data_IF_457744348044
#
_entry.id   IF_457744348044
#
_cell.length_a   1.000
_cell.length_b   1.000
_cell.length_c   1.000
_cell.angle_alpha   90.00
_cell.angle_beta   90.00
_cell.angle_gamma   90.00
#
_symmetry.space_group_name_H-M   'P 1'
#
loop_
_entity.id
_entity.type
_entity.pdbx_description
1 polymer ?
#
# COMPACT_ATOMS: atom_id res chain seq x y z
N UNK A 1 29.11 -5.50 2.13
CA UNK A 1 28.65 -6.66 1.30
C UNK A 1 28.68 -7.88 0.94
N UNK A 2 27.56 -8.65 1.60
CA UNK A 2 27.96 -9.84 0.94
C UNK A 2 28.33 -10.42 -0.79
N UNK A 3 29.11 -10.92 -1.22
CA UNK A 3 29.07 -10.68 -2.28
C UNK A 3 27.75 -11.73 -3.32
N UNK A 4 26.88 -11.21 -4.27
CA UNK A 4 26.22 -11.64 -4.97
C UNK A 4 27.19 -13.18 -6.12
N UNK A 5 26.57 -14.58 -5.45
CA UNK A 5 27.18 -16.06 -5.58
C UNK A 5 26.39 -16.24 -6.40
N UNK A 6 26.99 -16.64 -8.03
CA UNK A 6 26.13 -17.29 -9.48
C UNK A 6 27.47 -18.24 -9.45
N UNK A 7 26.62 -19.88 -9.60
CA UNK A 7 27.56 -20.62 -9.86
C UNK A 7 26.95 -21.32 -11.35
N UNK A 8 27.84 -22.00 -11.81
CA UNK A 8 26.92 -22.22 -13.85
C UNK A 8 27.01 -21.17 -14.46
N UNK A 9 27.14 -19.96 -14.02
CA UNK A 9 26.61 -18.92 -14.90
C UNK A 9 27.27 -18.83 -16.84
N UNK A 10 25.97 -18.48 -17.60
CA UNK A 10 26.75 -18.44 -19.18
C UNK A 10 25.70 -17.50 -19.56
N UNK A 11 26.67 -16.88 -20.67
CA UNK A 11 25.69 -15.70 -21.25
C UNK A 11 26.54 -15.63 -22.77
N UNK A 12 25.54 -14.87 -23.39
CA UNK A 12 26.18 -14.59 -24.79
C UNK A 12 26.51 -13.45 -24.55
N UNK A 13 27.45 -12.75 -24.36
CA UNK A 13 27.81 -11.31 -24.87
C UNK A 13 28.09 -10.61 -25.90
N UNK A 14 27.16 -9.31 -26.15
CA UNK A 14 27.37 -8.64 -27.76
C UNK A 14 27.88 -7.39 -27.18
N UNK A 15 28.50 -7.04 -27.35
CA UNK A 15 29.24 -5.50 -27.67
C UNK A 15 28.86 -4.53 -28.79
N UNK A 16 28.28 -3.76 -28.83
CA UNK A 16 27.59 -2.72 -30.41
C UNK A 16 27.38 -1.32 -29.46
N UNK A 17 28.41 -0.69 -30.68
CA UNK A 17 28.26 1.02 -30.30
C UNK A 17 27.88 1.25 -28.72
N UNK A 18 28.91 0.51 -28.08
CA UNK A 18 28.65 0.68 -26.48
C UNK A 18 27.40 0.85 -25.54
N UNK A 19 26.54 -0.52 -26.30
CA UNK A 19 25.51 -1.04 -25.73
C UNK A 19 26.09 -2.83 -25.85
N UNK A 20 26.24 -2.41 -24.52
CA UNK A 20 26.31 -4.34 -23.88
C UNK A 20 25.07 -4.72 -23.67
N UNK A 21 25.23 -6.42 -24.56
CA UNK A 21 23.68 -7.13 -24.32
C UNK A 21 24.11 -8.42 -24.00
N UNK A 22 23.63 -9.05 -23.31
CA UNK A 22 23.92 -10.64 -21.96
C UNK A 22 22.15 -11.31 -22.26
N UNK A 23 22.23 -12.28 -23.37
CA UNK A 23 20.96 -12.45 -23.20
C UNK A 23 21.71 -14.48 -24.09
N UNK A 24 20.93 -15.21 -23.60
CA UNK A 24 20.47 -15.43 -22.41
C UNK A 24 21.25 -15.00 -21.28
N UNK A 25 21.11 -14.89 -20.11
CA UNK A 25 22.20 -15.19 -18.92
C UNK A 25 20.86 -16.23 -18.06
N UNK A 26 21.92 -16.96 -17.69
CA UNK A 26 21.56 -18.08 -16.83
C UNK A 26 22.72 -18.22 -15.29
N UNK A 27 21.93 -18.64 -14.54
CA UNK A 27 23.11 -19.45 -13.70
C UNK A 27 22.00 -20.38 -12.59
N UNK A 28 22.64 -20.92 -11.61
CA UNK A 28 22.16 -20.85 -10.35
C UNK A 28 22.72 -20.33 -9.45
N UNK A 29 21.65 -19.81 -8.67
CA UNK A 29 21.27 -18.49 -7.81
C UNK A 29 21.12 -19.29 -6.26
N UNK A 30 22.02 -19.55 -4.99
CA UNK A 30 21.53 -19.62 -4.22
C UNK A 30 20.35 -20.78 -3.89
N UNK A 31 20.96 -22.12 -4.49
CA UNK A 31 20.12 -23.48 -4.77
C UNK A 31 18.94 -23.43 -5.08
N UNK A 32 18.37 -22.12 -6.03
CA UNK A 32 17.62 -21.60 -7.27
C UNK A 32 18.11 -21.70 -8.43
N UNK A 33 17.55 -21.30 -9.43
CA UNK A 33 17.47 -20.84 -10.64
C UNK A 33 17.71 -19.47 -11.41
N UNK A 34 18.53 -18.87 -12.13
CA UNK A 34 18.04 -17.60 -12.43
C UNK A 34 17.78 -17.35 -13.64
N UNK A 35 17.53 -16.70 -14.53
CA UNK A 35 17.09 -17.20 -16.15
C UNK A 35 16.48 -15.25 -16.95
N UNK A 36 17.72 -14.91 -17.75
CA UNK A 36 16.88 -13.91 -18.24
C UNK A 36 18.16 -12.92 -19.33
N UNK A 37 17.63 -11.45 -18.98
CA UNK A 37 18.50 -10.79 -19.69
C UNK A 37 18.90 -9.25 -19.15
N UNK A 38 20.38 -8.91 -19.45
CA UNK A 38 21.00 -7.43 -19.47
C UNK A 38 21.40 -6.72 -20.25
N UNK A 39 21.24 -5.37 -20.54
CA UNK A 39 21.75 -4.42 -21.31
C UNK A 39 22.21 -3.24 -20.18
N UNK A 40 23.38 -2.69 -20.89
CA UNK A 40 24.07 -1.76 -20.50
C UNK A 40 24.38 -0.89 -21.30
N UNK A 41 23.36 -0.22 -21.07
CA UNK A 41 23.82 1.22 -22.11
C UNK A 41 24.68 1.97 -21.81
N UNK A 42 26.15 2.28 -22.52
CA UNK A 42 27.30 3.12 -21.83
C UNK A 42 27.25 4.24 -22.84
N UNK A 43 26.38 4.60 -23.46
CA UNK A 43 26.29 5.57 -24.54
C UNK A 43 25.96 7.14 -23.83
N UNK A 44 25.24 7.23 -22.96
CA UNK A 44 25.02 8.73 -21.61
C UNK A 44 26.24 8.90 -20.88
N UNK A 45 26.38 9.40 -20.33
CA UNK A 45 27.70 10.48 -19.25
C UNK A 45 27.75 9.26 -17.91
N UNK A 46 26.36 8.93 -17.62
CA UNK A 46 26.18 7.92 -16.75
C UNK A 46 25.56 6.46 -17.29
N UNK A 47 26.12 5.43 -17.35
CA UNK A 47 25.44 3.54 -17.28
C UNK A 47 23.89 3.59 -17.09
N UNK A 48 23.17 3.44 -18.19
CA UNK A 48 21.97 2.70 -18.00
C UNK A 48 22.08 1.20 -17.98
N UNK A 49 21.24 0.60 -16.59
CA UNK A 49 21.30 -0.92 -17.16
C UNK A 49 19.97 -1.19 -17.16
N UNK A 50 19.60 -2.12 -18.15
CA UNK A 50 18.28 -2.74 -18.23
C UNK A 50 18.81 -4.57 -17.88
N UNK A 51 17.49 -4.55 -16.83
CA UNK A 51 17.26 -5.56 -16.29
C UNK A 51 16.42 -6.72 -16.35
N UNK A 52 16.04 -7.53 -17.22
CA UNK A 52 15.05 -8.47 -17.64
C UNK A 52 15.12 -10.10 -16.44
N UNK A 53 14.86 -10.21 -15.58
CA UNK A 53 15.37 -11.66 -14.69
C UNK A 53 13.70 -12.43 -13.99
N UNK A 54 14.24 -13.71 -14.03
CA UNK A 54 13.12 -14.75 -13.54
C UNK A 54 14.62 -15.70 -12.36
N UNK A 55 13.50 -15.49 -11.11
CA UNK A 55 13.85 -16.64 -10.47
C UNK A 55 13.70 -17.73 -10.15
N UNK A 56 13.78 -18.97 -10.15
CA UNK A 56 13.48 -20.21 -9.66
C UNK A 56 13.57 -20.88 -8.15
N UNK A 57 12.62 -20.98 -6.92
CA UNK A 57 13.01 -21.40 -5.67
C UNK A 57 14.79 -20.99 -5.25
N UNK A 58 14.99 -19.55 -5.16
CA UNK A 58 16.45 -19.07 -5.05
C UNK A 58 16.14 -18.94 -3.38
N UNK A 59 16.82 -18.96 -2.39
CA UNK A 59 17.14 -18.79 -0.98
C UNK A 59 16.82 -17.41 -0.66
N UNK A 60 15.78 -17.05 -0.55
CA UNK A 60 14.98 -15.74 -0.08
C UNK A 60 16.22 -14.63 0.92
N UNK A 61 16.77 -14.88 1.51
CA UNK A 61 17.56 -14.57 2.44
C UNK A 61 19.01 -14.43 1.81
N UNK A 62 19.78 -15.09 1.18
CA UNK A 62 21.13 -15.18 0.88
C UNK A 62 20.77 -13.92 -0.37
N UNK A 63 19.78 -14.56 -1.20
CA UNK A 63 20.27 -13.33 -1.99
C UNK A 63 19.92 -11.47 -1.88
N UNK A 64 18.70 -11.77 -1.04
CA UNK A 64 18.45 -10.78 -0.58
C UNK A 64 19.60 -9.62 1.03
N UNK A 65 20.07 -10.47 1.37
CA UNK A 65 20.88 -10.34 2.44
C UNK A 65 22.72 -10.13 1.21
N UNK A 66 22.59 -10.21 -0.02
CA UNK A 66 23.68 -10.01 -1.13
C UNK A 66 23.36 -8.82 -1.98
N UNK A 67 22.61 -8.62 -2.10
CA UNK A 67 21.86 -7.15 -2.68
C UNK A 67 21.39 -5.85 -1.84
N UNK A 68 21.55 -6.35 -0.70
CA UNK A 68 20.73 -5.04 0.06
C UNK A 68 21.53 -5.35 1.34
N UNK A 69 21.03 -3.98 2.32
CA UNK A 69 21.41 -3.88 4.05
C UNK A 69 20.34 -4.92 5.00
N UNK A 70 18.87 -5.32 4.23
CA UNK A 70 18.15 -5.76 5.04
C UNK A 70 18.70 -7.43 5.25
N UNK A 71 19.76 -8.07 5.84
CA UNK A 71 20.30 -9.27 6.10
C UNK A 71 18.82 -9.53 7.19
N UNK A 72 19.00 -11.31 7.19
CA UNK A 72 17.96 -12.10 7.94
C UNK A 72 16.91 -11.44 7.86
N UNK A 73 16.27 -11.08 7.47
CA UNK A 73 15.13 -10.40 7.59
C UNK A 73 13.72 -11.49 6.82
N UNK A 74 14.18 -11.72 5.74
CA UNK A 74 13.59 -12.88 4.88
C UNK A 74 13.90 -14.03 4.50
N UNK A 75 13.25 -15.15 5.04
CA UNK A 75 13.60 -16.60 4.67
C UNK A 75 12.58 -16.93 3.46
N UNK A 76 12.89 -18.09 3.21
CA UNK A 76 11.87 -19.04 2.39
C UNK A 76 12.52 -19.37 0.97
N UNK A 77 11.79 -20.44 -0.17
CA UNK A 77 12.26 -20.33 -1.47
C UNK A 77 11.53 -18.80 -2.06
N UNK A 78 11.60 -18.39 -3.00
CA UNK A 78 11.88 -17.16 -3.78
C UNK A 78 11.85 -17.43 -5.22
N UNK A 79 10.35 -17.70 -5.61
CA UNK A 79 10.15 -17.26 -7.57
C UNK A 79 10.13 -15.68 -8.17
N UNK A 80 10.57 -15.26 -8.70
CA UNK A 80 10.41 -13.89 -9.03
C UNK A 80 10.44 -13.27 -10.71
N UNK A 81 9.72 -12.41 -10.92
CA UNK A 81 9.96 -11.76 -11.95
C UNK A 81 9.95 -10.39 -11.66
N UNK A 82 11.44 -10.09 -12.62
CA UNK A 82 12.01 -8.48 -12.24
C UNK A 82 12.17 -7.84 -13.59
N UNK A 83 11.63 -6.82 -13.77
CA UNK A 83 11.94 -5.89 -15.26
C UNK A 83 12.32 -4.78 -14.28
N UNK A 84 13.62 -4.53 -14.31
CA UNK A 84 13.94 -3.16 -14.12
C UNK A 84 15.04 -2.02 -14.37
N UNK A 85 14.74 -0.98 -14.03
CA UNK A 85 16.01 -0.22 -15.24
C UNK A 85 16.54 0.90 -13.70
N UNK A 86 17.96 1.59 -14.08
CA UNK A 86 18.54 2.17 -13.03
C UNK A 86 19.75 2.80 -14.02
N UNK A 87 20.24 3.68 -13.68
CA UNK A 87 21.26 4.51 -13.70
C UNK A 87 22.51 4.68 -12.91
N UNK A 88 23.53 4.10 -12.74
CA UNK A 88 24.30 4.03 -11.39
C UNK A 88 25.67 4.24 -11.90
N UNK A 89 26.24 5.17 -10.53
CA UNK A 89 27.68 5.39 -10.75
C UNK A 89 28.86 4.59 -9.29
N UNK A 90 27.33 3.80 -8.51
CA UNK A 90 27.48 3.81 -7.40
C UNK A 90 26.78 2.60 -6.85
N UNK A 91 27.04 1.41 -5.88
CA UNK A 91 25.90 0.36 -5.48
C UNK A 91 24.66 1.38 -4.60
N UNK A 92 24.89 1.90 -4.16
CA UNK A 92 23.56 2.98 -3.40
C UNK A 92 22.63 3.92 -4.27
N UNK A 93 23.47 4.28 -5.08
CA UNK A 93 23.02 5.09 -6.46
C UNK A 93 21.71 4.27 -6.95
N UNK A 94 22.21 2.61 -6.93
CA UNK A 94 20.94 1.81 -7.98
C UNK A 94 19.27 1.75 -7.25
N UNK A 95 19.68 1.74 -5.93
CA UNK A 95 18.26 1.28 -5.06
C UNK A 95 16.95 2.72 -5.07
N UNK A 96 17.87 3.43 -5.29
CA UNK A 96 17.23 4.93 -5.28
C UNK A 96 17.01 5.42 -6.93
N UNK A 97 17.92 5.07 -7.82
CA UNK A 97 17.40 5.33 -9.40
C UNK A 97 16.55 3.92 -9.72
N UNK A 98 15.98 3.10 -8.99
CA UNK A 98 15.72 1.25 -9.49
C UNK A 98 14.15 2.21 -9.82
N UNK A 99 13.71 1.63 -11.37
CA UNK A 99 12.31 1.92 -11.83
C UNK A 99 12.09 0.72 -12.30
N UNK A 100 10.68 0.13 -12.33
CA UNK A 100 10.01 -1.10 -13.08
C UNK A 100 9.43 -1.67 -12.43
N UNK A 101 9.09 -2.81 -12.44
CA UNK A 101 7.97 -3.56 -11.93
C UNK A 101 9.02 -5.21 -11.21
N UNK A 102 8.41 -5.91 -10.32
CA UNK A 102 8.33 -6.70 -9.80
C UNK A 102 7.18 -7.47 -9.69
N UNK A 103 7.22 -8.89 -9.72
CA UNK A 103 6.48 -9.71 -9.33
C UNK A 103 7.24 -10.92 -8.68
N UNK A 104 6.37 -11.36 -7.05
CA UNK A 104 7.23 -12.40 -6.13
C UNK A 104 6.24 -13.08 -5.61
N UNK A 105 6.49 -14.22 -5.48
CA UNK A 105 5.86 -15.36 -4.81
C UNK A 105 7.01 -16.21 -3.99
N UNK A 106 6.86 -16.05 -2.31
CA UNK A 106 7.50 -16.99 -1.56
C UNK A 106 7.02 -17.93 -0.97
N UNK A 107 7.21 -19.26 -1.03
CA UNK A 107 7.10 -20.36 -0.65
C UNK A 107 7.64 -20.35 1.10
N UNK A 108 7.13 -21.60 1.61
CA UNK A 108 7.89 -21.81 3.28
C UNK A 108 8.53 -21.34 4.27
N UNK A 109 8.07 -19.70 3.96
CA UNK A 109 8.65 -18.55 4.35
C UNK A 109 8.74 -17.97 5.59
N UNK A 110 9.69 -17.31 6.35
CA UNK A 110 9.45 -16.62 7.62
C UNK A 110 10.16 -15.19 7.59
N UNK A 111 9.29 -14.63 8.33
CA UNK A 111 9.32 -12.87 8.60
C UNK A 111 10.25 -12.65 9.91
N UNK A 112 11.68 -12.53 10.18
CA UNK A 112 12.04 -12.26 11.26
C UNK A 112 12.09 -10.84 11.87
N UNK A 113 11.97 -10.98 13.06
CA UNK A 113 12.11 -9.55 13.68
C UNK A 113 10.65 -8.94 13.38
N UNK A 114 9.79 -9.67 13.04
CA UNK A 114 8.48 -8.87 12.67
C UNK A 114 7.46 -10.66 13.26
N UNK A 115 6.53 -10.10 14.44
CA UNK A 115 5.82 -11.44 15.29
C UNK A 115 4.17 -10.20 14.86
N UNK A 116 3.64 -10.94 13.88
CA UNK A 116 2.84 -9.68 13.07
C UNK A 116 1.58 -10.69 13.76
N UNK A 117 1.38 -11.38 14.62
CA UNK A 117 0.14 -12.20 15.31
C UNK A 117 0.18 -11.41 16.35
N UNK A 118 1.64 -11.27 17.51
CA UNK A 118 1.42 -10.31 18.30
C UNK A 118 1.60 -8.73 18.33
N UNK A 119 2.10 -8.73 17.38
CA UNK A 119 1.76 -7.02 16.95
C UNK A 119 -0.25 -7.26 16.76
N UNK A 120 -1.08 -7.62 16.09
CA UNK A 120 -1.86 -7.87 16.07
C UNK A 120 -3.04 -8.07 17.32
N UNK A 121 -2.55 -8.59 18.25
CA UNK A 121 -2.95 -9.00 19.70
C UNK A 121 -2.87 -7.47 20.79
N UNK A 122 -1.86 -7.06 20.54
CA UNK A 122 -1.63 -5.86 21.13
C UNK A 122 -2.29 -4.64 20.45
N UNK A 123 -2.78 -4.60 19.27
CA UNK A 123 -3.59 -3.58 18.28
C UNK A 123 -5.16 -3.28 18.77
N UNK A 124 -5.13 -5.14 18.79
CA UNK A 124 -6.90 -5.77 19.51
C UNK A 124 -6.90 -5.96 20.40
N UNK A 125 -5.73 -5.19 21.94
CA UNK A 125 -5.99 -5.50 23.13
C UNK A 125 -6.18 -6.77 23.56
N UNK A 126 -6.19 -7.79 22.72
CA UNK A 126 -6.90 -9.14 23.24
C UNK A 126 -5.62 -9.79 24.71
N UNK A 127 -6.33 -10.78 25.81
CA UNK A 127 -5.44 -11.02 26.58
C UNK A 127 -4.10 -11.41 26.03
N UNK A 128 -2.96 -11.34 26.82
CA UNK A 128 -2.33 -12.23 26.57
C UNK A 128 -2.17 -13.79 26.72
N UNK A 129 -1.67 -14.55 25.19
CA UNK A 129 -2.03 -16.00 25.17
C UNK A 129 -2.99 -16.50 24.15
N UNK A 130 -4.58 -15.38 24.45
CA UNK A 130 -5.60 -15.67 23.70
C UNK A 130 -5.54 -16.12 21.84
N UNK A 131 -4.32 -15.57 21.51
CA UNK A 131 -4.00 -15.90 19.73
C UNK A 131 -2.72 -16.97 19.88
N UNK A 132 -2.10 -17.35 21.01
CA UNK A 132 -1.04 -17.98 21.00
C UNK A 132 -0.15 -17.39 20.48
N UNK A 133 -0.03 -15.85 21.79
CA UNK A 133 1.09 -14.43 21.38
C UNK A 133 2.24 -14.31 22.08
N UNK A 134 2.99 -15.91 22.68
CA UNK A 134 3.99 -14.90 23.39
C UNK A 134 4.71 -14.99 22.16
N UNK A 135 5.32 -13.56 22.61
CA UNK A 135 6.73 -13.25 21.75
C UNK A 135 7.46 -14.29 20.74
N UNK A 136 7.32 -14.53 20.13
CA UNK A 136 8.77 -15.60 19.09
C UNK A 136 9.98 -14.19 18.23
N UNK A 137 9.36 -13.24 17.96
CA UNK A 137 10.13 -12.22 17.60
C UNK A 137 10.23 -12.91 15.61
N UNK A 138 9.20 -13.97 15.49
CA UNK A 138 9.27 -14.34 14.11
C UNK A 138 7.66 -14.35 13.37
N UNK A 139 7.16 -14.41 11.93
CA UNK A 139 6.32 -14.64 11.81
C UNK A 139 6.63 -15.57 10.67
N UNK A 140 5.99 -16.73 10.94
CA UNK A 140 5.99 -17.90 9.64
C UNK A 140 4.75 -17.68 8.73
N UNK A 141 5.18 -17.82 7.23
CA UNK A 141 4.65 -17.58 6.39
C UNK A 141 5.09 -19.37 5.26
N UNK A 142 3.31 -19.43 5.09
CA UNK A 142 3.06 -20.56 3.87
C UNK A 142 3.55 -20.26 2.87
N UNK A 143 3.00 -18.46 2.46
CA UNK A 143 3.03 -18.22 1.54
C UNK A 143 3.10 -16.59 1.87
N UNK A 144 3.85 -15.96 0.57
CA UNK A 144 3.95 -14.83 0.67
C UNK A 144 4.24 -14.28 -1.27
N UNK A 145 3.11 -13.32 -1.50
CA UNK A 145 2.94 -13.00 -2.82
C UNK A 145 2.50 -11.67 -3.15
N UNK A 146 2.88 -10.76 -4.23
CA UNK A 146 2.11 -9.72 -4.61
C UNK A 146 2.99 -8.78 -5.70
N UNK A 147 2.93 -8.16 -6.55
CA UNK A 147 3.15 -7.46 -7.61
C UNK A 147 3.68 -5.98 -6.66
N UNK A 148 4.69 -5.58 -7.50
CA UNK A 148 5.48 -4.06 -6.92
C UNK A 148 5.61 -3.41 -8.21
N UNK A 149 4.85 -2.23 -8.05
CA UNK A 149 5.47 -1.36 -8.93
C UNK A 149 6.73 -0.28 -8.64
N UNK A 150 7.77 -0.10 -9.25
CA UNK A 150 8.60 0.80 -8.53
C UNK A 150 9.38 1.77 -9.23
N UNK A 151 9.03 2.91 -8.84
CA UNK A 151 9.59 4.61 -9.18
C UNK A 151 10.47 5.23 -8.06
N UNK A 152 11.79 5.78 -8.92
CA UNK A 152 12.49 6.06 -8.27
C UNK A 152 12.76 5.67 -6.80
N UNK A 153 13.17 4.32 -6.49
CA UNK A 153 13.36 3.54 -5.60
C UNK A 153 12.20 3.49 -4.21
N UNK A 154 10.96 4.07 -4.70
CA UNK A 154 9.53 3.71 -4.07
C UNK A 154 8.73 2.93 -4.80
N UNK A 155 9.11 1.03 -3.97
CA UNK A 155 7.81 -0.01 -4.58
C UNK A 155 6.43 0.40 -4.10
N UNK A 156 5.27 0.49 -4.85
CA UNK A 156 4.33 0.35 -4.41
C UNK A 156 3.43 -1.14 -5.02
N UNK A 157 2.53 -0.90 -4.18
CA UNK A 157 1.94 -2.58 -3.83
C UNK A 157 0.41 -2.09 -3.78
N UNK A 158 -0.32 -2.90 -4.24
CA UNK A 158 -2.17 -3.30 -3.94
C UNK A 158 -2.54 -4.39 -3.86
N UNK A 159 -1.69 -5.61 -4.40
CA UNK A 159 -2.30 -6.71 -3.84
C UNK A 159 -0.97 -7.87 -3.06
N UNK A 160 -0.49 -6.99 -2.26
CA UNK A 160 0.49 -7.78 -1.20
C UNK A 160 -0.49 -9.23 -0.81
N UNK A 161 -0.07 -10.37 -0.76
CA UNK A 161 -0.90 -11.40 -0.04
C UNK A 161 -0.11 -12.22 0.83
N UNK A 162 -0.05 -12.56 1.99
CA UNK A 162 0.31 -13.34 3.15
C UNK A 162 -0.55 -14.37 3.94
N UNK A 163 0.16 -15.44 3.78
CA UNK A 163 -0.60 -16.96 4.07
C UNK A 163 0.12 -17.22 5.43
N UNK A 164 -0.49 -17.45 6.41
CA UNK A 164 0.09 -18.51 7.58
C UNK A 164 -0.94 -19.55 8.48
N UNK A 165 -0.61 -20.06 9.07
CA UNK A 165 -1.31 -20.58 10.17
C UNK A 165 -1.85 -19.87 11.22
N UNK A 166 -3.02 -20.11 11.38
CA UNK A 166 -4.01 -19.06 11.41
C UNK A 166 -4.85 -17.77 10.73
N UNK A 167 -4.58 -17.47 9.85
CA UNK A 167 -5.12 -16.05 9.10
C UNK A 167 -4.38 -16.18 7.86
N UNK A 168 -5.24 -15.14 6.87
CA UNK A 168 -4.74 -14.59 5.55
C UNK A 168 -4.57 -13.04 5.96
N UNK A 169 -3.35 -12.51 4.88
CA UNK A 169 -3.38 -10.41 5.17
C UNK A 169 -3.55 -10.34 3.78
N UNK A 170 -3.78 -9.37 3.21
CA UNK A 170 -3.87 -8.60 2.05
C UNK A 170 -3.18 -7.09 2.47
N UNK A 171 -2.16 -6.65 1.68
CA UNK A 171 -1.72 -5.40 2.04
C UNK A 171 -1.69 -4.64 0.78
N UNK A 172 -2.15 -3.15 0.58
CA UNK A 172 -1.57 -2.01 0.06
C UNK A 172 -0.57 -1.02 0.70
N UNK A 173 -0.25 -0.72 -0.68
CA UNK A 173 1.10 0.63 0.41
C UNK A 173 1.91 1.17 -0.15
N UNK A 174 3.22 1.62 0.48
CA UNK A 174 4.79 1.78 -0.52
C UNK A 174 5.40 1.14 0.91
N UNK A 175 6.58 1.03 0.13
CA UNK A 175 8.08 0.56 0.57
C UNK A 175 9.02 1.77 -0.38
N UNK A 176 9.85 2.02 0.47
CA UNK A 176 10.87 2.92 -0.14
C UNK A 176 12.24 1.97 0.37
N UNK A 177 12.95 1.75 -0.54
CA UNK A 177 13.78 1.23 -1.08
C UNK A 177 15.73 1.71 -0.42
N UNK A 178 15.43 2.92 -0.47
CA UNK A 178 16.30 3.67 -0.12
C UNK A 178 17.00 3.91 1.24
N UNK A 179 15.07 4.20 2.18
CA UNK A 179 15.57 4.49 3.16
C UNK A 179 15.08 3.20 4.27
N UNK A 180 14.29 2.84 3.71
CA UNK A 180 13.80 1.58 4.52
C UNK A 180 12.60 1.80 4.78
N UNK A 181 11.56 2.52 4.52
CA UNK A 181 10.50 3.61 5.26
C UNK A 181 9.35 2.51 4.68
N UNK A 182 8.00 2.20 5.55
CA UNK A 182 7.21 1.43 5.13
C UNK A 182 5.60 2.14 5.47
N UNK A 183 4.75 1.72 4.21
CA UNK A 183 3.77 2.63 4.74
C UNK A 183 2.65 1.65 4.17
N UNK A 184 1.84 0.81 5.18
CA UNK A 184 1.52 -0.53 4.41
C UNK A 184 -0.05 -0.15 5.39
N UNK A 185 -1.17 -0.23 4.28
CA UNK A 185 -2.69 -0.92 4.78
C UNK A 185 -2.69 -2.08 4.56
N UNK A 186 -3.17 -3.01 6.09
CA UNK A 186 -3.07 -4.23 6.29
C UNK A 186 -4.41 -5.05 6.53
N UNK A 187 -4.90 -5.74 5.87
CA UNK A 187 -6.61 -6.20 6.19
C UNK A 187 -6.07 -7.52 6.69
N UNK A 188 -6.09 -7.91 7.70
CA UNK A 188 -5.66 -8.73 8.47
C UNK A 188 -6.94 -9.75 8.64
N UNK A 189 -7.32 -11.35 8.75
CA UNK A 189 -8.61 -12.15 8.08
C UNK A 189 -7.92 -13.21 8.93
N UNK A 190 -8.52 -13.60 10.32
CA UNK A 190 -7.54 -14.62 11.02
C UNK A 190 -8.99 -15.52 11.14
N UNK A 191 -8.64 -16.97 11.54
CA UNK A 191 -9.76 -17.84 11.33
C UNK A 191 -10.33 -17.82 12.69
N UNK A 192 -11.85 -18.75 12.10
CA UNK A 192 -12.97 -19.13 13.45
C UNK A 192 -11.70 -19.67 14.66
N UNK A 193 -10.97 -20.28 14.44
CA UNK A 193 -10.16 -20.66 15.99
C UNK A 193 -9.58 -19.73 16.26
N UNK A 194 -8.74 -19.07 15.51
CA UNK A 194 -8.03 -17.87 16.14
C UNK A 194 -9.43 -16.76 17.04
N UNK A 195 -10.43 -16.27 16.07
CA UNK A 195 -11.43 -15.54 16.50
C UNK A 195 -12.15 -15.67 17.78
N UNK A 196 -12.16 -17.18 18.03
CA UNK A 196 -12.73 -17.87 19.21
C UNK A 196 -12.14 -17.62 20.49
N UNK A 197 -10.71 -17.64 20.01
CA UNK A 197 -9.82 -17.20 21.26
C UNK A 197 -10.22 -15.74 21.60
N UNK A 198 -10.20 -15.05 20.76
CA UNK A 198 -9.91 -13.47 21.65
C UNK A 198 -11.98 -13.04 21.61
N UNK A 199 -12.98 -14.14 22.08
CA UNK A 199 -14.14 -14.02 22.32
C UNK A 199 -15.12 -14.05 20.76
N UNK A 200 -14.81 -15.05 19.64
CA UNK A 200 -15.23 -14.89 18.97
C UNK A 200 -16.16 -13.56 18.42
N UNK A 201 -18.03 -13.97 18.00
CA UNK A 201 -18.46 -13.43 17.43
C UNK A 201 -18.78 -12.17 18.33
N UNK A 202 -18.86 -12.54 19.95
CA UNK A 202 -19.25 -11.75 20.86
C UNK A 202 -17.94 -10.43 21.16
N UNK A 203 -17.32 -10.20 20.55
CA UNK A 203 -16.27 -9.03 20.34
C UNK A 203 -17.06 -8.06 19.59
N UNK A 204 -18.19 -7.83 19.18
CA UNK A 204 -19.09 -7.06 18.12
C UNK A 204 -19.60 -5.74 19.09
N UNK A 205 -19.23 -5.80 20.43
CA UNK A 205 -19.64 -4.77 21.88
C UNK A 205 -18.60 -4.03 22.24
N UNK A 206 -17.99 -4.63 22.43
CA UNK A 206 -16.85 -4.09 23.59
C UNK A 206 -15.29 -3.93 22.44
N UNK A 207 -14.78 -4.51 21.09
CA UNK A 207 -13.74 -3.93 20.53
C UNK A 207 -13.19 -2.92 19.58
N UNK A 208 -13.21 -1.67 19.76
CA UNK A 208 -12.76 -0.65 18.11
C UNK A 208 -12.52 -1.11 17.22
N UNK A 209 -11.47 -2.20 17.39
CA UNK A 209 -10.42 -2.52 16.20
C UNK A 209 -10.92 -4.02 15.82
N UNK A 210 -11.78 -4.54 15.76
CA UNK A 210 -11.70 -5.95 15.16
C UNK A 210 -13.49 -5.94 14.54
N UNK A 211 -13.38 -7.01 13.85
CA UNK A 211 -14.82 -7.38 13.52
C UNK A 211 -15.04 -8.76 13.07
N UNK A 212 -16.36 -10.01 13.42
CA UNK A 212 -16.26 -10.53 12.85
C UNK A 212 -17.55 -10.89 11.78
N UNK A 213 -16.65 -11.24 10.76
CA UNK A 213 -17.53 -11.62 9.10
C UNK A 213 -18.60 -12.87 9.71
N UNK A 214 -19.50 -12.95 8.82
CA UNK A 214 -20.27 -14.10 9.05
C UNK A 214 -19.51 -16.14 8.60
N UNK A 215 -18.62 -15.95 8.28
CA UNK A 215 -17.81 -17.24 8.48
C UNK A 215 -17.27 -17.23 10.02
N UNK A 216 -17.25 -16.23 10.66
CA UNK A 216 -16.84 -16.53 11.88
C UNK A 216 -15.34 -16.29 12.15
N UNK A 217 -14.59 -15.90 11.65
CA UNK A 217 -13.37 -15.20 10.82
C UNK A 217 -13.45 -14.01 11.41
N UNK A 218 -12.34 -13.33 12.06
CA UNK A 218 -11.58 -11.92 12.32
C UNK A 218 -11.23 -11.18 12.03
N UNK A 219 -11.76 -10.00 11.53
CA UNK A 219 -11.35 -9.02 10.69
C UNK A 219 -10.52 -7.83 11.18
N UNK A 220 -9.32 -7.28 11.15
CA UNK A 220 -8.30 -6.43 11.55
C UNK A 220 -8.00 -5.49 10.64
N UNK A 221 -7.98 -4.53 10.27
CA UNK A 221 -7.76 -3.30 10.03
C UNK A 221 -6.65 -3.18 10.53
N UNK A 222 -5.50 -3.05 10.05
CA UNK A 222 -4.05 -2.09 10.71
C UNK A 222 -3.57 -1.42 9.89
N UNK A 223 -2.65 -0.17 10.03
CA UNK A 223 -1.43 0.54 9.48
C UNK A 223 -0.39 0.09 9.73
N UNK A 224 0.91 -0.06 9.02
CA UNK A 224 1.93 -0.47 9.20
C UNK A 224 3.04 0.69 8.84
N UNK A 225 3.60 1.59 9.82
CA UNK A 225 4.41 2.67 9.41
C UNK A 225 5.77 2.77 10.01
N UNK A 226 7.01 3.57 9.59
CA UNK A 226 8.46 3.14 10.31
C UNK A 226 9.57 2.74 9.19
N UNK A 227 9.99 1.91 9.96
CA UNK A 227 10.95 1.01 9.02
C UNK A 227 11.37 -0.47 8.93
N UNK A 228 11.21 -1.05 8.90
CA UNK A 228 11.71 -2.66 8.39
C UNK A 228 12.48 -2.92 9.48
N UNK A 229 13.20 -2.33 10.63
CA UNK A 229 13.70 -2.59 11.63
C UNK A 229 13.19 -2.32 12.86
N UNK A 230 11.75 -1.06 12.76
CA UNK A 230 11.43 -0.59 13.47
C UNK A 230 9.53 -0.37 13.39
N UNK A 231 9.23 -1.18 12.97
CA UNK A 231 7.55 -1.27 12.55
C UNK A 231 6.83 -0.31 13.55
N UNK A 232 5.95 0.25 12.82
CA UNK A 232 5.01 0.38 14.34
C UNK A 232 3.75 0.15 13.59
N UNK A 233 2.81 -0.49 14.35
CA UNK A 233 1.24 -0.92 14.33
C UNK A 233 0.56 -0.19 15.02
N UNK A 234 -0.49 0.06 13.98
CA UNK A 234 -1.88 0.73 14.31
C UNK A 234 -3.11 0.37 14.39
N UNK A 235 -4.10 0.52 14.56
CA UNK A 235 -5.68 0.04 14.22
C UNK A 235 -5.84 0.83 12.79
N UNK A 236 -5.83 0.91 11.83
CA UNK A 236 -6.89 1.12 10.69
C UNK A 236 -8.18 2.27 10.96
N UNK A 237 -8.80 2.93 11.62
CA UNK A 237 -9.91 3.90 12.16
C UNK A 237 -10.48 3.93 11.22
N UNK A 238 -9.98 4.56 9.99
CA UNK A 238 -10.93 4.79 8.89
C UNK A 238 -11.06 3.42 8.33
N UNK A 239 -10.26 2.80 7.62
CA UNK A 239 -11.15 1.41 6.47
C UNK A 239 -11.86 0.48 7.73
N UNK A 240 -11.96 0.78 8.94
CA UNK A 240 -12.88 0.05 10.15
C UNK A 240 -14.06 0.77 9.96
N UNK A 241 -13.90 2.21 10.26
CA UNK A 241 -15.72 2.84 10.23
C UNK A 241 -16.19 2.41 8.60
N UNK A 242 -15.34 2.31 7.31
CA UNK A 242 -15.72 2.25 5.72
C UNK A 242 -16.47 0.93 6.38
N UNK A 243 -15.56 -0.60 6.89
CA UNK A 243 -16.82 -1.53 6.86
C UNK A 243 -17.63 -1.80 7.75
N UNK A 244 -17.47 -1.16 8.92
CA UNK A 244 -18.78 -0.85 9.78
C UNK A 244 -20.11 -0.33 8.87
N UNK A 245 -19.97 0.64 7.86
CA UNK A 245 -20.22 1.54 6.61
C UNK A 245 -21.32 0.89 6.07
N UNK A 246 -20.53 0.12 5.80
CA UNK A 246 -20.78 -0.83 4.43
C UNK A 246 -21.52 -2.21 4.92
N UNK A 247 -20.84 -2.68 6.18
CA UNK A 247 -21.55 -3.97 6.02
C UNK A 247 -20.94 -5.02 5.47
N UNK A 248 -19.58 -5.06 5.02
CA UNK A 248 -18.75 -5.31 3.92
C UNK A 248 -17.28 -5.82 4.51
N UNK A 249 -17.15 -7.08 4.90
CA UNK A 249 -15.69 -7.66 5.73
C UNK A 249 -15.13 -8.95 5.00
N UNK A 250 -14.20 -8.46 4.39
CA UNK A 250 -13.39 -9.44 3.87
C UNK A 250 -13.54 -11.28 4.67
N UNK A 251 -12.91 -11.80 3.80
CA UNK A 251 -12.55 -13.30 4.02
C UNK A 251 -11.01 -13.83 3.96
N UNK A 252 -10.67 -15.18 4.48
CA UNK A 252 -9.35 -15.61 4.22
C UNK A 252 -9.18 -15.93 2.71
N UNK A 253 -10.76 -16.51 1.86
CA UNK A 253 -10.70 -16.50 0.83
C UNK A 253 -10.31 -15.01 -0.31
N UNK A 254 -10.48 -14.05 0.33
CA UNK A 254 -10.23 -12.63 -0.52
C UNK A 254 -10.28 -11.63 0.71
N UNK A 255 -9.47 -11.27 1.55
CA UNK A 255 -9.07 -10.15 2.15
C UNK A 255 -8.69 -9.50 1.82
N UNK A 256 -8.66 -9.11 0.35
CA UNK A 256 -8.22 -7.86 -0.36
C UNK A 256 -9.91 -6.96 -0.75
N UNK A 257 -10.79 -7.58 -0.28
CA UNK A 257 -12.25 -7.77 -1.20
C UNK A 257 -12.44 -5.92 -1.36
N UNK A 258 -12.12 -5.27 -0.04
CA UNK A 258 -12.49 -3.95 0.15
C UNK A 258 -11.87 -2.90 -1.31
N UNK A 259 -10.69 -3.15 -1.91
CA UNK A 259 -10.36 -2.08 -2.71
C UNK A 259 -11.58 -2.30 -4.31
N UNK A 260 -11.96 -3.44 -4.28
CA UNK A 260 -12.85 -3.69 -5.41
C UNK A 260 -14.13 -3.15 -5.42
N UNK A 261 -14.79 -3.10 -4.28
CA UNK A 261 -15.79 -3.24 -4.00
C UNK A 261 -16.90 -1.60 -4.84
N UNK A 262 -15.96 -0.69 -4.73
CA UNK A 262 -16.73 0.62 -4.99
C UNK A 262 -16.99 0.73 -6.52
N UNK A 263 -16.54 -0.09 -7.60
CA UNK A 263 -16.39 0.09 -9.00
C UNK A 263 -17.76 -0.85 -9.20
N UNK A 264 -17.87 -1.72 -9.14
CA UNK A 264 -19.04 -3.02 -9.50
C UNK A 264 -20.36 -2.49 -8.64
N UNK A 265 -20.54 -2.14 -7.54
CA UNK A 265 -22.12 -1.64 -6.73
C UNK A 265 -22.89 -0.48 -7.66
N UNK A 266 -22.00 0.54 -8.02
CA UNK A 266 -22.29 1.85 -8.66
C UNK A 266 -22.58 1.52 -10.21
N UNK A 267 -22.39 0.69 -10.76
CA UNK A 267 -22.63 0.16 -12.10
C UNK A 267 -23.50 -1.24 -12.34
N UNK A 268 -24.26 -1.58 -11.98
CA UNK A 268 -25.03 -2.54 -11.74
C UNK A 268 -26.51 -2.23 -11.20
N UNK A 269 -26.92 -1.24 -11.87
CA UNK A 269 -28.35 -1.41 -11.95
C UNK A 269 -28.77 -1.25 -13.45
N UNK A 270 -28.95 -2.36 -14.12
CA UNK A 270 -29.95 -2.59 -15.34
C UNK A 270 -29.86 -4.09 -15.50
N UNK A 271 -31.01 -4.37 -15.38
CA UNK A 271 -31.65 -5.53 -15.48
C UNK A 271 -31.38 -6.80 -16.70
N UNK A 272 -31.08 -7.87 -15.83
CA UNK A 272 -30.85 -8.67 -16.56
C UNK A 272 -32.67 -9.60 -16.73
N UNK A 273 -32.90 -9.61 -18.44
CA UNK A 273 -34.26 -10.42 -19.08
C UNK A 273 -33.90 -10.78 -20.45
N UNK A 274 -33.25 -11.78 -21.19
CA UNK A 274 -34.17 -12.53 -22.03
C UNK A 274 -33.29 -12.38 -23.45
N UNK A 275 -32.52 -13.67 -23.86
CA UNK A 275 -31.57 -13.19 -25.17
C UNK A 275 -32.27 -12.93 -26.97
N UNK A 276 -31.16 -13.17 -27.63
CA UNK A 276 -30.80 -13.40 -28.86
C UNK A 276 -31.15 -12.43 -29.56
N UNK A 277 -30.19 -11.47 -30.15
CA UNK A 277 -29.78 -11.74 -31.68
C UNK A 277 -28.83 -10.63 -31.97
N UNK A 278 -27.94 -10.96 -33.75
CA UNK A 278 -27.23 -10.34 -33.98
C UNK A 278 -26.66 -8.58 -33.94
N UNK A 279 -25.90 -8.46 -34.42
CA UNK A 279 -24.78 -6.75 -35.40
C UNK A 279 -24.88 -5.85 -34.30
N UNK A 280 -23.73 -5.16 -35.02
CA UNK A 280 -23.37 -3.96 -34.32
C UNK A 280 -24.11 -2.34 -34.12
N UNK A 281 -23.74 -2.04 -33.15
CA UNK A 281 -23.67 -0.26 -33.33
C UNK A 281 -23.35 0.27 -32.09
N UNK A 282 -22.03 0.69 -32.42
CA UNK A 282 -21.10 2.11 -31.90
C UNK A 282 -21.75 3.08 -32.17
N UNK A 283 -23.45 3.33 -31.97
CA UNK A 283 -24.03 5.04 -32.00
C UNK A 283 -24.86 4.64 -31.64
N UNK A 284 -24.46 5.90 -30.35
CA UNK A 284 -26.18 6.25 -29.34
C UNK A 284 -25.75 6.77 -28.02
N UNK A 285 -24.72 7.66 -27.82
CA UNK A 285 -24.06 9.03 -27.06
C UNK A 285 -23.43 10.16 -27.60
N UNK A 286 -23.82 10.71 -28.40
CA UNK A 286 -23.40 11.72 -29.11
C UNK A 286 -24.96 12.88 -29.24
N UNK A 287 -25.58 12.94 -28.33
CA UNK A 287 -27.21 13.75 -28.68
C UNK A 287 -27.52 14.48 -27.36
N UNK A 288 -26.40 14.96 -27.11
CA UNK A 288 -26.86 15.69 -25.37
C UNK A 288 -25.69 16.78 -24.99
N UNK A 289 -26.19 18.01 -25.15
CA UNK A 289 -25.16 19.12 -25.17
C UNK A 289 -24.66 19.98 -26.31
N UNK A 290 -25.28 20.68 -26.85
CA UNK A 290 -25.35 21.48 -28.42
C UNK A 290 -26.19 22.83 -28.58
N UNK A 291 -26.60 22.96 -27.32
CA UNK A 291 -27.41 24.38 -27.98
C UNK A 291 -26.54 25.57 -28.05
N UNK A 292 -26.47 26.39 -29.39
CA UNK A 292 -26.17 27.54 -29.54
C UNK A 292 -26.87 28.52 -29.35
N UNK A 293 -26.71 29.32 -28.54
CA UNK A 293 -27.32 30.99 -28.92
C UNK A 293 -26.17 32.07 -28.90
N UNK A 294 -26.17 32.78 -30.04
CA UNK A 294 -25.56 33.36 -30.45
C UNK A 294 -25.63 35.01 -29.56
N UNK A 295 -24.84 35.74 -29.41
CA UNK A 295 -25.40 37.32 -29.08
C UNK A 295 -24.14 38.00 -29.53
N UNK A 296 -24.17 39.36 -30.24
CA UNK A 296 -23.60 40.26 -30.40
C UNK A 296 -24.36 41.34 -30.70
N UNK A 297 -24.32 42.52 -29.74
CA UNK A 297 -24.10 44.01 -30.26
C UNK A 297 -25.04 45.06 -30.35
N UNK A 298 -24.95 46.12 -29.74
CA UNK A 298 -25.53 47.58 -29.57
C UNK A 298 -27.08 47.69 -28.38
N UNK A 299 -27.06 49.18 -28.16
CA UNK A 299 -26.11 50.47 -28.05
C UNK A 299 -27.30 51.12 -27.32
N UNK A 300 -26.94 51.79 -25.79
CA UNK A 300 -27.43 53.21 -25.21
C UNK A 300 -29.08 53.25 -24.89
N UNK A 301 -29.73 54.32 -24.22
CA UNK A 301 -28.97 55.23 -22.92
C UNK A 301 -30.57 55.86 -22.23
N UNK A 302 -30.26 56.37 -21.21
CA UNK A 302 -31.36 57.51 -20.57
C UNK A 302 -31.95 55.99 -19.54
N UNK A 303 -32.27 57.59 -18.24
CA UNK A 303 -32.83 56.92 -17.69
C UNK A 303 -34.24 58.33 -17.05
N UNK A 304 -34.91 58.35 -15.87
CA UNK A 304 -35.22 57.64 -14.59
C UNK A 304 -36.97 58.04 -14.97
N UNK A 305 -37.32 57.17 -14.03
CA UNK A 305 -38.37 57.37 -12.64
C UNK A 305 -39.32 56.15 -12.01
N UNK A 306 -38.94 56.26 -10.61
CA UNK A 306 -40.27 55.36 -9.87
C UNK A 306 -40.63 54.01 -9.59
N UNK A 307 -40.53 53.88 -8.13
CA UNK A 307 -41.53 52.94 -7.45
C UNK A 307 -41.67 51.27 -7.73
N UNK A 308 -40.67 51.17 -6.40
CA UNK A 308 -41.45 50.20 -5.86
C UNK A 308 -41.47 48.25 -5.74
N UNK A 309 -40.52 47.53 -5.26
CA UNK A 309 -40.85 46.79 -4.21
C UNK A 309 -39.62 45.61 -4.29
N UNK A 310 -39.60 45.64 -2.68
CA UNK A 310 -38.45 44.65 -1.95
C UNK A 310 -38.83 43.53 -2.01
N UNK A 311 -37.97 42.51 -2.43
CA UNK A 311 -37.75 41.41 -1.48
C UNK A 311 -36.26 40.75 -1.32
N UNK A 312 -36.21 40.23 -0.44
CA UNK A 312 -34.92 40.06 0.24
C UNK A 312 -34.75 38.57 -0.08
N UNK A 313 -33.15 38.22 -0.65
CA UNK A 313 -32.81 37.05 -0.55
C UNK A 313 -31.52 36.57 0.89
N UNK A 314 -32.45 35.69 1.55
CA UNK A 314 -31.87 35.28 2.14
C UNK A 314 -30.23 34.31 1.55
N UNK A 315 -28.94 34.80 2.34
CA UNK A 315 -27.64 33.86 2.02
C UNK A 315 -28.05 32.41 2.45
N UNK A 316 -27.99 31.43 1.93
CA UNK A 316 -27.32 30.17 2.12
C UNK A 316 -25.95 29.89 2.61
N UNK A 317 -26.24 29.13 4.18
CA UNK A 317 -25.23 28.42 5.10
C UNK A 317 -24.02 28.05 4.11
N UNK A 318 -22.83 28.43 4.48
CA UNK A 318 -21.88 27.85 3.67
C UNK A 318 -20.58 27.80 4.48
N UNK A 319 -20.80 26.04 4.74
CA UNK A 319 -20.48 25.33 6.65
C UNK A 319 -18.75 25.09 6.67
N UNK A 320 -18.53 25.22 5.03
CA UNK A 320 -16.58 25.36 5.13
C UNK A 320 -16.35 26.45 5.50
N UNK A 321 -16.87 27.85 5.18
CA UNK A 321 -16.54 28.68 5.83
C UNK A 321 -16.42 29.26 6.92
N UNK A 322 -17.38 28.80 7.98
CA UNK A 322 -17.35 28.42 9.32
C UNK A 322 -16.35 28.24 10.12
N UNK A 323 -16.01 26.80 9.17
CA UNK A 323 -15.00 25.57 9.72
C UNK A 323 -13.51 25.89 9.79
N UNK A 324 -13.49 26.96 8.75
CA UNK A 324 -12.19 27.67 8.27
C UNK A 324 -11.56 29.20 9.36
N UNK A 325 -12.70 29.62 9.87
CA UNK A 325 -12.47 30.88 10.59
C UNK A 325 -12.16 30.52 12.44
N UNK A 326 -12.93 29.02 11.95
CA UNK A 326 -12.60 29.05 13.66
C UNK A 326 -11.63 27.95 13.67
N UNK A 327 -10.85 27.28 12.85
CA UNK A 327 -9.42 27.10 12.91
C UNK A 327 -8.65 27.67 12.71
N UNK A 328 -8.50 29.46 12.22
CA UNK A 328 -7.61 30.12 12.24
C UNK A 328 -8.00 31.35 13.30
N UNK A 329 -8.36 31.20 14.21
CA UNK A 329 -8.66 32.00 15.16
C UNK A 329 -8.55 31.18 16.78
N UNK A 330 -8.29 29.74 16.72
CA UNK A 330 -7.51 28.93 17.68
C UNK A 330 -6.21 29.08 17.51
N UNK A 331 -5.58 29.21 16.36
CA UNK A 331 -4.14 29.04 16.08
C UNK A 331 -3.81 30.64 16.87
N UNK A 332 -4.61 31.90 16.56
CA UNK A 332 -4.58 33.46 17.38
C UNK A 332 -4.40 33.19 18.98
N UNK A 333 -5.32 32.54 19.49
CA UNK A 333 -5.43 32.36 20.85
C UNK A 333 -3.77 31.65 21.77
N UNK A 334 -3.18 30.97 21.15
CA UNK A 334 -2.40 30.17 21.32
C UNK A 334 -0.94 31.01 21.29
N UNK A 335 -1.12 31.84 20.93
CA UNK A 335 0.37 32.93 21.28
C UNK A 335 0.38 33.65 21.94
N UNK A 336 -0.66 33.88 22.84
CA UNK A 336 -0.48 34.73 24.29
C UNK A 336 -0.20 33.93 25.74
N UNK A 337 -0.13 33.17 25.73
CA UNK A 337 -0.08 32.40 26.42
C UNK A 337 1.64 32.01 27.35
N UNK A 338 1.67 33.09 28.13
CA UNK A 338 3.34 33.33 28.53
C UNK A 338 3.51 31.89 29.36
N UNK A 339 4.42 30.90 28.88
CA UNK A 339 5.01 30.11 30.42
C UNK A 339 4.77 30.40 31.90
N UNK A 340 4.42 29.56 32.67
CA UNK A 340 4.67 30.23 34.24
C UNK A 340 5.88 29.86 34.66
N UNK A 341 6.42 30.82 35.55
CA UNK A 341 7.77 30.98 36.00
C UNK A 341 7.92 29.72 36.91
N UNK A 342 9.57 29.02 36.70
CA UNK A 342 9.71 27.91 37.15
C UNK A 342 9.70 27.74 38.96
N UNK A 343 9.69 26.87 39.22
CA UNK A 343 9.68 26.93 40.71
C UNK A 343 11.24 27.26 41.64
N UNK A 344 11.40 27.59 42.64
CA UNK A 344 12.65 27.59 43.42
C UNK A 344 13.36 26.58 43.79
N UNK A 345 14.42 26.65 43.97
CA UNK A 345 15.45 25.46 43.87
C UNK A 345 14.89 25.06 45.63
N UNK A 346 15.97 23.79 45.58
CA UNK A 346 15.60 23.07 47.21
C UNK A 346 16.86 23.56 48.20
N UNK A 347 16.36 23.79 49.03
CA UNK A 347 17.71 24.39 49.89
C UNK A 347 18.61 22.88 50.41
N UNK A 348 19.65 23.20 50.88
CA UNK A 348 20.56 21.73 50.86
C UNK A 348 20.41 21.02 51.95
N UNK A 349 20.71 19.98 51.67
CA UNK A 349 20.52 18.75 52.67
C UNK A 349 21.58 18.97 53.95
N UNK A 350 21.48 19.18 54.87
CA UNK A 350 22.81 18.71 56.01
C UNK A 350 22.69 17.50 55.90
#
# INVERSE_FOLDING_TARGET
MTDLVMTNAHSNVSLDHRLVRLNPVTADLYGGKEAGTIAIDMRPGQPVYAVNLTTDKVDANKLISSVSSMKQMLYGLLTSNVNASFSSTSATSIMQGLNGSLALNLSNGKLANFDLLHELASVGQFVAGSLGTVPKGFTNLVQLSGNFDVRNGVAQTDNLKAVLDGGTFAAKGLVNLANQSVNMHITAVLNKAMSQGVGGTQIGGFMNTALANNQGELVMPVIVTGTFQHPQVAPDVQQLAQMKLQNLLPTSKNPGALTNGILGILGKNQSTSGDNAKDGGISRIVGVLGGKKQRQNQQQQSNPTDAGSMDQQQPQPNPLGDVLNQVLNEKKKQQHQQPPPAPPPNPPQR
#
